data_IF_710115608124
#
_entry.id   IF_710115608124
#
_cell.length_a   1.000
_cell.length_b   1.000
_cell.length_c   1.000
_cell.angle_alpha   90.00
_cell.angle_beta   90.00
_cell.angle_gamma   90.00
#
_symmetry.space_group_name_H-M   'P 1'
#
loop_
_entity.id
_entity.type
_entity.pdbx_description
1 polymer ?
#
# COMPACT_ATOMS: atom_id res chain seq x y z
N UNK A 1 20.95 15.80 -8.69
CA UNK A 1 21.84 15.53 -7.83
C UNK A 1 21.72 14.04 -8.60
N UNK A 2 23.02 13.13 -8.87
CA UNK A 2 23.00 12.36 -9.73
C UNK A 2 23.23 10.85 -8.71
N UNK A 3 21.93 10.03 -8.71
CA UNK A 3 22.72 8.67 -7.84
C UNK A 3 22.57 7.21 -8.39
N UNK A 4 23.53 6.80 -9.16
CA UNK A 4 23.81 5.78 -9.98
C UNK A 4 23.71 4.73 -8.85
N UNK A 5 22.81 3.60 -10.04
CA UNK A 5 23.18 1.94 -9.39
C UNK A 5 23.41 0.97 -10.48
N UNK A 6 24.09 -0.07 -10.34
CA UNK A 6 24.30 -0.85 -10.96
C UNK A 6 23.24 -2.32 -10.98
N UNK A 7 22.71 -2.62 -12.41
CA UNK A 7 21.52 -3.43 -12.45
C UNK A 7 22.59 -4.59 -12.92
N UNK A 8 22.00 -5.87 -11.48
CA UNK A 8 22.68 -7.29 -11.11
C UNK A 8 21.38 -8.15 -12.23
N UNK A 9 21.75 -9.71 -11.76
CA UNK A 9 21.11 -10.76 -12.57
C UNK A 9 19.84 -10.54 -12.30
N UNK A 10 19.19 -11.15 -12.99
CA UNK A 10 17.66 -11.04 -13.17
C UNK A 10 16.73 -9.23 -12.92
N UNK A 11 17.46 -8.02 -13.39
CA UNK A 11 17.03 -7.18 -13.44
C UNK A 11 16.83 -6.59 -12.18
N UNK A 12 17.89 -6.76 -11.53
CA UNK A 12 17.63 -6.23 -10.11
C UNK A 12 17.97 -5.26 -9.60
N UNK A 13 17.73 -3.60 -9.01
CA UNK A 13 18.74 -2.24 -8.94
C UNK A 13 18.91 -2.36 -7.03
N UNK A 14 19.67 -1.98 -6.78
CA UNK A 14 20.08 -1.32 -5.20
C UNK A 14 19.35 -0.31 -5.14
N UNK A 15 18.21 0.58 -4.57
CA UNK A 15 18.01 2.14 -4.58
C UNK A 15 19.61 2.55 -3.65
N UNK A 16 20.04 3.33 -4.41
CA UNK A 16 21.24 3.99 -3.38
C UNK A 16 20.81 4.57 -2.06
N UNK A 17 21.63 4.42 -1.09
CA UNK A 17 21.61 4.95 0.15
C UNK A 17 21.06 6.12 0.21
N UNK A 18 21.66 7.19 -0.58
CA UNK A 18 21.03 8.66 -0.01
C UNK A 18 19.55 8.84 -0.80
N UNK A 19 19.39 7.92 -1.58
CA UNK A 19 17.89 8.12 -2.19
C UNK A 19 16.89 7.68 -1.23
N UNK A 20 17.47 6.46 -0.14
CA UNK A 20 16.55 5.72 0.33
C UNK A 20 16.43 6.92 1.86
N UNK A 21 17.39 7.49 2.36
CA UNK A 21 17.14 8.85 3.35
C UNK A 21 16.62 9.75 3.06
N UNK A 22 16.38 10.42 2.05
CA UNK A 22 15.91 11.40 1.46
C UNK A 22 14.01 11.17 0.81
N UNK A 23 14.01 9.97 0.63
CA UNK A 23 12.64 9.55 0.49
C UNK A 23 12.35 8.44 1.74
N UNK A 24 13.09 8.16 2.93
CA UNK A 24 12.53 7.96 4.36
C UNK A 24 12.03 6.33 4.51
N UNK A 25 12.69 5.87 3.34
CA UNK A 25 12.68 4.22 3.28
C UNK A 25 13.79 3.54 3.74
N UNK A 26 13.48 3.53 5.24
CA UNK A 26 14.39 2.85 6.40
C UNK A 26 14.09 1.19 6.23
N UNK A 27 12.43 0.32 5.93
CA UNK A 27 11.97 -0.52 6.15
C UNK A 27 12.16 -1.02 4.69
N UNK A 28 11.46 -2.98 5.06
CA UNK A 28 11.74 -3.44 3.97
C UNK A 28 10.23 -3.85 3.22
N UNK A 29 9.54 -3.19 4.08
CA UNK A 29 7.88 -3.69 3.84
C UNK A 29 7.05 -2.65 3.27
N UNK A 30 7.91 -1.98 2.08
CA UNK A 30 7.46 -1.13 1.31
C UNK A 30 7.44 -1.76 -0.19
N UNK A 31 5.53 -1.14 -1.01
CA UNK A 31 6.09 -2.20 -2.09
C UNK A 31 6.54 -0.89 -3.02
N UNK A 32 7.46 -1.14 -4.14
CA UNK A 32 7.79 -0.45 -4.97
C UNK A 32 6.73 -0.32 -6.25
N UNK A 33 6.23 0.49 -6.97
CA UNK A 33 5.38 0.94 -7.79
C UNK A 33 6.11 1.52 -9.12
N UNK A 34 6.01 0.95 -10.01
CA UNK A 34 6.62 1.68 -11.36
C UNK A 34 5.71 2.00 -12.03
N UNK A 35 6.07 3.03 -12.95
CA UNK A 35 5.22 3.39 -14.02
C UNK A 35 5.97 4.22 -14.70
N UNK A 36 5.31 5.05 -16.16
CA UNK A 36 6.33 5.12 -17.44
C UNK A 36 5.29 6.72 -17.40
N UNK A 37 5.86 7.39 -17.29
CA UNK A 37 5.35 9.11 -18.02
C UNK A 37 5.23 9.12 -19.26
N UNK A 38 4.72 10.19 -19.56
CA UNK A 38 4.30 10.35 -20.97
C UNK A 38 6.05 10.84 -21.67
N UNK A 39 7.35 11.33 -21.55
CA UNK A 39 8.41 11.51 -21.57
C UNK A 39 9.10 10.71 -21.60
N UNK A 40 8.56 9.12 -21.20
CA UNK A 40 8.95 7.70 -21.32
C UNK A 40 10.28 7.78 -20.19
N UNK A 41 9.89 7.99 -18.87
CA UNK A 41 11.08 8.15 -17.38
C UNK A 41 10.44 7.25 -16.95
N UNK A 42 10.73 6.19 -15.96
CA UNK A 42 10.25 5.69 -15.15
C UNK A 42 10.08 5.93 -13.88
N UNK A 43 9.11 6.33 -13.29
CA UNK A 43 8.87 7.11 -12.16
C UNK A 43 8.48 5.47 -11.21
N UNK A 44 8.96 6.02 -10.09
CA UNK A 44 9.38 4.70 -9.00
C UNK A 44 8.15 5.45 -7.76
N UNK A 45 7.22 4.86 -7.24
CA UNK A 45 6.11 5.29 -6.10
C UNK A 45 6.55 3.82 -4.96
N UNK A 46 6.49 4.39 -3.82
CA UNK A 46 6.86 3.90 -2.48
C UNK A 46 5.38 3.50 -1.94
N UNK A 47 4.84 2.53 -1.82
CA UNK A 47 3.62 2.49 -0.99
C UNK A 47 3.84 1.50 0.17
N UNK A 48 3.50 2.05 1.80
CA UNK A 48 3.79 0.87 2.49
C UNK A 48 2.45 -0.51 2.41
N UNK A 49 2.97 -1.69 2.55
CA UNK A 49 2.23 -2.60 2.37
C UNK A 49 1.13 -2.42 3.82
N UNK A 50 0.23 -1.97 3.62
CA UNK A 50 -0.94 -2.17 4.67
C UNK A 50 -1.84 -3.63 4.90
N UNK A 51 -1.18 -4.02 6.45
CA UNK A 51 -1.81 -5.39 6.76
C UNK A 51 -3.60 -4.97 6.70
N UNK A 52 -3.48 -6.01 7.15
CA UNK A 52 -5.06 -6.32 7.58
C UNK A 52 -5.63 -5.64 9.32
N UNK A 53 -4.27 -6.16 10.04
CA UNK A 53 -4.18 -5.68 10.99
C UNK A 53 -3.95 -4.05 11.19
N UNK A 54 -3.52 -3.39 10.30
CA UNK A 54 -3.22 -1.85 10.04
C UNK A 54 -4.85 -1.27 9.63
N UNK A 55 -5.61 -1.90 8.99
CA UNK A 55 -6.94 -1.14 8.67
C UNK A 55 -8.12 -2.10 9.72
N UNK A 56 -7.52 -2.76 10.50
CA UNK A 56 -8.47 -3.53 12.06
C UNK A 56 -8.23 -2.33 13.03
N UNK A 57 -10.08 -1.65 12.84
CA UNK A 57 -10.54 -0.61 13.94
C UNK A 57 -10.01 0.66 12.97
N UNK A 58 -9.66 0.77 11.96
CA UNK A 58 -9.98 2.28 10.73
C UNK A 58 -11.21 2.49 11.06
N UNK A 59 -12.57 1.55 10.81
CA UNK A 59 -13.99 1.69 10.70
C UNK A 59 -14.54 1.43 12.18
N UNK A 60 -14.69 2.39 13.11
CA UNK A 60 -15.72 2.97 13.80
C UNK A 60 -17.46 2.70 13.37
N UNK A 61 -18.03 1.70 13.35
CA UNK A 61 -19.62 1.36 13.83
C UNK A 61 -20.11 2.35 14.89
N UNK A 62 -20.82 3.35 14.69
CA UNK A 62 -21.06 3.91 15.52
C UNK A 62 -21.84 3.53 16.95
N UNK A 63 -22.60 2.14 16.22
CA UNK A 63 -23.79 1.18 17.16
C UNK A 63 -22.75 -0.25 17.59
N UNK A 64 -23.05 -0.60 18.38
CA UNK A 64 -22.42 -1.82 19.08
C UNK A 64 -23.19 -3.32 18.29
N UNK A 65 -22.21 -3.40 17.08
CA UNK A 65 -22.73 -4.60 15.97
C UNK A 65 -22.35 -5.95 16.45
N UNK A 66 -22.86 -6.67 16.30
CA UNK A 66 -22.81 -8.32 16.49
C UNK A 66 -22.59 -8.75 14.53
N UNK A 67 -21.16 -9.61 14.81
CA UNK A 67 -20.75 -9.55 13.35
C UNK A 67 -21.39 -11.05 12.56
N UNK A 68 -21.87 -12.01 13.86
CA UNK A 68 -22.83 -12.77 13.08
C UNK A 68 -24.25 -12.43 12.52
N UNK A 69 -24.83 -11.11 12.91
CA UNK A 69 -25.92 -10.42 12.75
C UNK A 69 -25.99 -9.74 11.38
N UNK A 70 -24.62 -9.45 11.62
CA UNK A 70 -24.36 -8.10 10.20
C UNK A 70 -24.32 -9.60 8.57
N UNK A 71 -23.49 -10.23 8.93
CA UNK A 71 -23.56 -11.44 8.10
C UNK A 71 -24.47 -12.21 7.67
N UNK A 72 -25.63 -12.22 8.04
CA UNK A 72 -27.03 -12.59 7.90
C UNK A 72 -28.31 -11.95 7.52
N UNK A 73 -27.85 -10.71 7.37
CA UNK A 73 -28.37 -9.25 6.84
C UNK A 73 -27.75 -9.17 5.70
N UNK A 74 -26.08 -9.22 5.56
CA UNK A 74 -26.17 -9.12 3.93
C UNK A 74 -26.36 -10.55 3.32
N UNK A 75 -26.47 -11.50 3.92
CA UNK A 75 -26.76 -13.01 3.10
C UNK A 75 -27.99 -12.87 2.53
N UNK A 76 -29.31 -12.10 3.22
CA UNK A 76 -30.41 -11.79 2.94
C UNK A 76 -30.85 -10.54 1.88
N UNK A 77 -29.92 -9.67 1.70
CA UNK A 77 -29.89 -9.01 0.68
C UNK A 77 -30.25 -7.28 0.99
N UNK A 78 -29.90 -8.07 2.96
CA UNK A 78 -30.12 -5.88 3.46
C UNK A 78 -29.29 -5.18 2.65
N UNK A 79 -29.54 -4.20 2.48
CA UNK A 79 -28.51 -3.00 2.19
C UNK A 79 -28.27 -2.32 3.73
N UNK A 80 -26.87 -2.00 3.77
CA UNK A 80 -26.01 -1.91 4.77
C UNK A 80 -26.11 0.07 4.06
N UNK A 81 -27.47 0.93 5.40
CA UNK A 81 -27.23 2.05 4.32
C UNK A 81 -26.12 2.73 5.38
N UNK A 82 -24.99 3.38 4.56
CA UNK A 82 -23.72 4.47 4.76
C UNK A 82 -24.61 5.59 4.75
N UNK A 83 -24.18 6.45 5.69
CA UNK A 83 -24.04 7.84 5.94
C UNK A 83 -23.25 8.26 5.26
#
# INVERSE_FOLDING_TARGET
MIATSKMYDKYQIVIPAKIRKEIGINDIDHIVEWDVNENKEVVLNFRKKITLNDVLGAGKTIEPTNAVKLKKKVACGEKILRD
#
